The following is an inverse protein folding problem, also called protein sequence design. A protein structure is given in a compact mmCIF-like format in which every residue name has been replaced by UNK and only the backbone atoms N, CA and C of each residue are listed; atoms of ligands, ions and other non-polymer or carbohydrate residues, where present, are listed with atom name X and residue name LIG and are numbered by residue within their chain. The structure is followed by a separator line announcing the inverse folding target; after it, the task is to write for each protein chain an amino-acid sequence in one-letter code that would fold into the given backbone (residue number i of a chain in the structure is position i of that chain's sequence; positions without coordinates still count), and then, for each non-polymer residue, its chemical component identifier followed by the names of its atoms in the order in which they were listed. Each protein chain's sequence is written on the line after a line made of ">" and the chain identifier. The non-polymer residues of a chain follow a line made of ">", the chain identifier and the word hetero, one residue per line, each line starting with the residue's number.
data_IF_413393851065
#
_entry.id   IF_413393851065
#
_cell.length_a   1.000
_cell.length_b   1.000
_cell.length_c   1.000
_cell.angle_alpha   90.00
_cell.angle_beta   90.00
_cell.angle_gamma   90.00
#
_symmetry.space_group_name_H-M   'P 1'
#
loop_
_entity.id
_entity.type
_entity.pdbx_description
1 polymer ?
#
# COMPACT_ATOMS: atom_id res chain seq x y z
N UNK A 1 3.28 -33.32 -1.91
CA UNK A 1 2.94 -32.95 -3.40
C UNK A 1 3.73 -32.40 -4.44
N UNK A 2 4.37 -32.85 -5.02
CA UNK A 2 5.04 -32.03 -6.28
C UNK A 2 6.12 -30.83 -5.91
N UNK A 3 7.44 -31.13 -5.75
CA UNK A 3 8.09 -30.09 -6.96
C UNK A 3 8.44 -28.55 -5.76
N UNK A 4 8.05 -28.69 -4.81
CA UNK A 4 8.78 -27.36 -4.05
C UNK A 4 8.33 -25.98 -5.19
N UNK A 5 7.52 -25.86 -5.99
CA UNK A 5 7.56 -25.11 -7.06
C UNK A 5 5.66 -25.14 -7.15
N UNK A 6 5.26 -23.18 -6.54
CA UNK A 6 3.65 -22.98 -6.90
C UNK A 6 3.35 -22.39 -7.51
N UNK A 7 2.53 -22.55 -8.77
CA UNK A 7 2.07 -21.43 -10.00
C UNK A 7 1.75 -20.23 -9.80
N UNK A 8 1.29 -19.49 -10.59
CA UNK A 8 0.57 -18.43 -9.64
C UNK A 8 -0.68 -18.68 -9.89
N UNK A 9 -1.20 -19.34 -10.74
CA UNK A 9 -2.72 -19.90 -10.40
C UNK A 9 -3.13 -20.06 -9.03
N UNK A 10 -2.65 -21.54 -8.68
CA UNK A 10 -2.82 -22.00 -7.52
C UNK A 10 -2.25 -21.47 -6.02
N UNK A 11 -1.00 -20.22 -6.34
CA UNK A 11 -0.92 -19.41 -5.65
C UNK A 11 -2.08 -18.39 -5.08
N UNK A 12 -2.90 -17.41 -5.78
CA UNK A 12 -3.90 -16.78 -5.81
C UNK A 12 -5.17 -17.21 -5.78
N UNK A 13 -5.20 -18.59 -6.11
CA UNK A 13 -6.62 -19.39 -5.07
C UNK A 13 -6.28 -20.21 -4.03
N UNK A 14 -5.03 -19.99 -3.25
CA UNK A 14 -4.94 -20.73 -2.32
C UNK A 14 -5.04 -19.20 -1.30
N UNK A 15 -4.47 -18.18 -1.85
CA UNK A 15 -4.70 -16.59 -1.31
C UNK A 15 -6.11 -16.19 -1.18
N UNK A 16 -7.16 -16.64 -2.24
CA UNK A 16 -8.44 -16.06 -2.36
C UNK A 16 -9.29 -17.12 -0.71
N UNK A 17 -8.62 -18.32 -0.72
CA UNK A 17 -9.26 -19.14 0.26
C UNK A 17 -9.12 -18.80 1.36
N UNK A 18 -8.13 -18.25 1.50
CA UNK A 18 -7.06 -18.04 2.43
C UNK A 18 -7.62 -17.55 3.91
N UNK A 19 -9.10 -16.63 3.88
CA UNK A 19 -9.96 -15.46 4.83
C UNK A 19 -10.78 -16.60 5.61
N UNK A 20 -11.24 -17.01 4.31
CA UNK A 20 -12.47 -18.51 4.76
C UNK A 20 -11.88 -19.47 5.59
N UNK A 21 -10.59 -20.15 4.86
CA UNK A 21 -10.01 -21.17 6.08
C UNK A 21 -9.20 -21.08 7.34
N UNK A 22 -9.18 -19.57 7.34
CA UNK A 22 -8.12 -19.00 9.10
C UNK A 22 -10.13 -18.37 9.68
N UNK A 23 -10.88 -18.35 9.17
CA UNK A 23 -11.76 -17.13 9.72
C UNK A 23 -11.45 -16.03 10.33
N UNK A 24 -10.85 -15.28 9.04
CA UNK A 24 -10.28 -13.84 9.36
C UNK A 24 -10.07 -12.99 8.01
N UNK A 25 -11.36 -12.63 8.56
CA UNK A 25 -11.84 -11.25 6.77
C UNK A 25 -10.85 -10.40 6.65
N UNK A 26 -9.70 -9.72 7.84
CA UNK A 26 -8.47 -8.83 7.22
C UNK A 26 -7.70 -9.59 6.40
N UNK A 27 -7.73 -10.84 6.13
CA UNK A 27 -7.07 -11.65 4.81
C UNK A 27 -7.53 -11.08 3.60
N UNK A 28 -9.05 -10.56 3.37
CA UNK A 28 -9.39 -10.54 2.25
C UNK A 28 -8.70 -9.47 1.55
N UNK A 29 -7.63 -9.95 0.54
CA UNK A 29 -7.06 -9.30 -0.76
C UNK A 29 -7.88 -9.06 -2.36
N UNK A 30 -8.03 -7.65 -2.57
CA UNK A 30 -7.99 -7.63 -4.02
C UNK A 30 -7.32 -8.66 -5.19
N UNK A 31 -8.03 -9.15 -5.94
CA UNK A 31 -7.03 -9.91 -7.22
C UNK A 31 -5.86 -9.02 -7.46
N UNK A 32 -5.88 -7.96 -7.53
CA UNK A 32 -4.43 -7.07 -7.88
C UNK A 32 -3.91 -6.90 -7.29
N UNK A 33 -3.90 -7.26 -5.64
CA UNK A 33 -3.06 -7.29 -4.47
C UNK A 33 -2.57 -8.84 -4.45
N UNK A 34 -3.33 -9.80 -4.65
CA UNK A 34 -3.04 -10.98 -4.43
C UNK A 34 -2.15 -11.52 -5.46
N UNK A 35 -2.05 -10.48 -6.63
CA UNK A 35 -1.02 -10.76 -7.87
C UNK A 35 0.28 -10.20 -7.82
N UNK A 36 0.33 -8.89 -6.88
CA UNK A 36 1.11 -7.91 -6.55
C UNK A 36 2.12 -8.74 -5.12
N UNK A 37 1.58 -9.39 -4.43
CA UNK A 37 2.21 -10.56 -3.24
C UNK A 37 2.58 -11.70 -4.07
N UNK A 38 1.97 -12.21 -4.81
CA UNK A 38 2.48 -13.53 -6.17
C UNK A 38 4.06 -13.10 -6.70
N UNK A 39 3.83 -11.07 -7.26
CA UNK A 39 5.39 -11.25 -7.86
C UNK A 39 6.32 -10.85 -7.26
N UNK A 40 5.66 -10.56 -5.54
CA UNK A 40 7.08 -10.23 -5.00
C UNK A 40 7.70 -11.36 -4.13
N UNK A 41 6.96 -12.52 -4.38
CA UNK A 41 7.29 -13.88 -3.69
C UNK A 41 8.08 -14.75 -4.42
N UNK A 42 7.64 -14.74 -5.66
CA UNK A 42 8.04 -15.14 -7.41
C UNK A 42 9.59 -15.40 -7.36
N UNK A 43 10.10 -16.46 -7.24
CA UNK A 43 11.49 -16.83 -7.54
C UNK A 43 12.45 -16.32 -8.87
N UNK A 44 13.08 -15.29 -8.64
CA UNK A 44 13.77 -14.87 -9.94
C UNK A 44 12.89 -14.75 -10.90
N UNK A 45 11.56 -14.51 -10.85
CA UNK A 45 10.81 -13.94 -11.81
C UNK A 45 10.49 -15.17 -13.04
N UNK A 46 10.31 -16.48 -12.48
CA UNK A 46 10.59 -17.84 -13.22
C UNK A 46 8.90 -18.31 -12.91
N UNK A 47 8.24 -17.33 -12.25
CA UNK A 47 6.58 -17.34 -12.58
C UNK A 47 5.95 -18.70 -11.68
N UNK A 48 6.23 -18.95 -10.14
CA UNK A 48 6.24 -19.36 -9.33
C UNK A 48 7.26 -19.00 -7.49
N UNK A 49 6.28 -19.91 -6.47
CA UNK A 49 6.49 -19.36 -5.20
C UNK A 49 7.37 -20.56 -4.87
N UNK A 50 8.84 -20.62 -4.12
CA UNK A 50 9.07 -21.92 -3.82
C UNK A 50 8.98 -21.92 -2.19
N UNK A 51 9.18 -22.85 -1.63
CA UNK A 51 8.59 -23.32 -0.23
C UNK A 51 9.67 -22.03 0.43
N UNK A 52 10.85 -22.24 -0.11
CA UNK A 52 12.62 -20.87 0.40
C UNK A 52 12.01 -19.75 0.34
N UNK A 53 11.86 -19.46 -0.70
CA UNK A 53 11.02 -17.83 -1.31
C UNK A 53 9.74 -17.73 -0.32
N UNK A 54 9.10 -18.50 0.20
CA UNK A 54 7.64 -18.14 0.80
C UNK A 54 7.81 -18.16 2.28
N UNK A 55 8.90 -19.51 2.69
CA UNK A 55 9.65 -19.21 4.11
C UNK A 55 10.37 -17.72 4.40
N UNK A 56 10.98 -17.34 3.40
CA UNK A 56 11.78 -15.93 3.66
C UNK A 56 11.01 -14.91 4.16
N UNK A 57 9.35 -15.24 3.96
CA UNK A 57 8.39 -13.60 4.70
C UNK A 57 8.31 -14.29 5.72
N UNK A 58 8.58 -15.03 6.72
CA UNK A 58 8.56 -14.97 7.98
C UNK A 58 9.66 -14.29 8.70
N UNK A 59 10.81 -14.79 7.91
CA UNK A 59 11.70 -14.20 8.42
C UNK A 59 12.26 -13.07 9.05
N UNK A 60 11.48 -12.54 10.20
CA UNK A 60 12.36 -10.87 11.20
C UNK A 60 13.60 -10.84 11.08
N UNK A 61 14.07 -9.81 10.38
CA UNK A 61 15.77 -9.42 10.46
C UNK A 61 15.55 -8.30 11.76
N UNK A 62 16.58 -7.74 12.03
CA UNK A 62 17.18 -6.91 13.04
C UNK A 62 18.42 -6.02 12.58
N UNK A 63 18.97 -5.35 12.77
CA UNK A 63 20.15 -4.34 12.29
C UNK A 63 20.64 -3.71 13.75
N UNK A 64 22.20 -3.81 13.80
CA UNK A 64 22.40 -3.23 15.14
C UNK A 64 22.56 -2.10 14.83
N UNK A 65 22.41 -1.11 15.74
CA UNK A 65 22.30 0.27 15.33
C UNK A 65 23.63 0.72 16.63
N UNK A 66 24.12 -0.07 17.88
CA UNK A 66 25.12 0.35 18.58
C UNK A 66 25.62 -0.85 18.83
N UNK A 67 27.23 -0.85 18.21
CA UNK A 67 27.97 -2.40 18.91
C UNK A 67 27.54 -3.01 20.34
N UNK A 68 27.54 -4.63 20.17
CA UNK A 68 27.05 -5.14 21.91
C UNK A 68 27.61 -6.70 21.15
N UNK A 69 27.63 -7.07 22.58
CA UNK A 69 28.24 -8.63 22.64
C UNK A 69 26.73 -9.74 22.50
N UNK A 70 27.03 -10.40 21.73
CA UNK A 70 26.25 -12.18 21.59
C UNK A 70 26.53 -12.64 22.95
N UNK A 71 25.57 -13.33 23.23
CA UNK A 71 25.87 -14.05 24.63
C UNK A 71 25.23 -15.34 24.21
N UNK A 72 26.05 -17.01 24.82
CA UNK A 72 25.48 -18.01 24.66
C UNK A 72 24.02 -18.59 25.62
N UNK A 73 23.75 -17.80 26.19
CA UNK A 73 22.72 -17.69 27.26
C UNK A 73 21.74 -16.40 27.15
N UNK A 74 20.26 -16.27 27.66
CA UNK A 74 19.34 -15.42 27.95
C UNK A 74 19.81 -14.60 28.86
N UNK A 75 20.25 -15.26 30.32
CA UNK A 75 20.47 -14.65 31.84
C UNK A 75 21.53 -13.94 31.04
N UNK A 76 21.69 -12.37 31.83
CA UNK A 76 23.09 -11.66 30.90
C UNK A 76 24.30 -12.31 32.14
N UNK A 77 24.11 -12.52 33.66
CA UNK A 77 24.87 -12.51 34.65
C UNK A 77 25.59 -13.96 34.26
N UNK A 78 25.02 -15.12 33.73
CA UNK A 78 25.44 -16.67 33.84
C UNK A 78 25.89 -16.14 32.33
N UNK A 79 26.13 -15.71 31.26
CA UNK A 79 26.37 -15.59 30.09
C UNK A 79 27.78 -15.90 29.87
N UNK A 80 28.05 -16.23 28.51
CA UNK A 80 29.66 -15.89 27.74
C UNK A 80 29.53 -15.10 26.35
N UNK A 81 30.24 -14.59 26.42
CA UNK A 81 30.32 -13.72 25.17
C UNK A 81 30.61 -14.79 24.11
N UNK A 82 30.15 -14.80 22.72
CA UNK A 82 30.55 -15.79 21.82
C UNK A 82 30.40 -14.90 20.66
N UNK A 83 30.14 -13.94 20.44
CA UNK A 83 30.45 -12.47 18.99
C UNK A 83 30.36 -11.60 19.47
N UNK A 84 30.80 -10.40 19.18
CA UNK A 84 30.14 -9.11 18.71
C UNK A 84 29.78 -8.51 17.55
N UNK A 85 28.43 -7.85 17.65
CA UNK A 85 27.83 -7.18 16.69
C UNK A 85 28.26 -5.50 16.55
N UNK A 86 28.57 -4.79 15.42
CA UNK A 86 29.14 -3.47 15.17
C UNK A 86 27.84 -3.25 14.51
N UNK A 87 27.16 -1.85 14.62
CA UNK A 87 26.31 -1.36 14.00
C UNK A 87 26.14 -1.78 12.48
N UNK A 88 25.09 -1.44 11.87
CA UNK A 88 24.82 -2.00 10.77
C UNK A 88 24.76 -3.85 10.38
N UNK A 89 25.30 -4.78 11.27
CA UNK A 89 25.41 -6.04 11.31
C UNK A 89 23.77 -6.34 11.26
N UNK A 90 23.39 -7.33 10.14
CA UNK A 90 22.17 -7.74 10.32
C UNK A 90 22.30 -9.21 10.91
N UNK A 91 20.73 -9.29 11.62
CA UNK A 91 20.67 -10.02 12.52
C UNK A 91 19.42 -10.67 11.59
N UNK A 92 19.18 -11.99 12.17
CA UNK A 92 17.85 -13.30 11.94
C UNK A 92 17.46 -13.41 13.24
N UNK A 93 16.13 -13.25 13.53
CA UNK A 93 15.74 -13.68 15.17
C UNK A 93 15.32 -15.55 14.98
N UNK A 94 15.34 -15.38 15.67
CA UNK A 94 14.95 -17.36 16.12
C UNK A 94 13.92 -17.12 17.01
N UNK A 95 13.48 -15.92 17.12
CA UNK A 95 12.04 -15.96 18.11
C UNK A 95 11.81 -14.50 18.30
N UNK A 96 10.80 -14.81 19.74
CA UNK A 96 9.90 -13.02 20.03
C UNK A 96 11.27 -12.71 21.35
N UNK A 97 11.22 -11.38 21.58
CA UNK A 97 11.92 -10.78 22.43
C UNK A 97 11.45 -11.42 23.97
N UNK A 98 12.41 -11.36 25.05
CA UNK A 98 11.66 -11.46 26.10
C UNK A 98 12.10 -10.43 26.81
N UNK A 99 11.60 -10.09 28.00
CA UNK A 99 12.20 -9.66 29.09
C UNK A 99 12.96 -10.89 30.38
N UNK A 100 14.17 -10.26 30.41
CA UNK A 100 14.98 -10.63 31.20
C UNK A 100 14.32 -10.20 32.61
N UNK A 101 13.57 -10.39 33.76
CA UNK A 101 13.14 -9.94 35.04
C UNK A 101 13.87 -9.03 35.86
N UNK A 102 15.62 -10.02 35.75
CA UNK A 102 16.36 -9.57 37.03
C UNK A 102 17.05 -8.36 36.62
N UNK A 103 16.84 -8.25 34.94
CA UNK A 103 17.82 -6.69 34.66
C UNK A 103 17.03 -5.98 34.12
N UNK A 104 15.79 -5.91 33.93
CA UNK A 104 14.95 -5.53 32.80
C UNK A 104 15.07 -5.21 31.35
N UNK A 105 15.82 -6.34 31.07
CA UNK A 105 16.45 -6.16 29.84
C UNK A 105 15.54 -6.93 28.40
N UNK A 106 15.30 -6.29 27.79
CA UNK A 106 14.75 -7.05 26.33
C UNK A 106 16.20 -7.84 25.55
N UNK A 107 15.35 -8.78 25.26
CA UNK A 107 16.75 -9.67 24.71
C UNK A 107 15.75 -10.94 23.87
N UNK A 108 16.39 -11.11 23.03
CA UNK A 108 16.22 -11.81 21.55
C UNK A 108 17.14 -13.01 21.45
N UNK A 109 16.44 -14.02 20.72
CA UNK A 109 17.42 -14.93 20.11
C UNK A 109 17.45 -14.55 18.62
N UNK A 110 18.85 -14.51 18.87
CA UNK A 110 19.11 -14.33 17.24
C UNK A 110 20.42 -15.12 16.06
N UNK A 111 20.48 -15.04 15.10
CA UNK A 111 21.68 -15.79 14.46
C UNK A 111 22.04 -14.62 13.69
N UNK A 112 23.52 -14.12 13.85
CA UNK A 112 24.48 -13.26 12.92
C UNK A 112 24.35 -13.37 11.32
N UNK A 113 23.97 -13.03 10.58
CA UNK A 113 24.02 -13.26 8.97
C UNK A 113 25.28 -13.37 8.76
N UNK A 114 26.95 -12.41 9.01
CA UNK A 114 27.55 -12.25 8.81
C UNK A 114 28.40 -13.86 9.30
N UNK A 115 28.37 -14.11 10.58
CA UNK A 115 29.23 -15.15 10.89
C UNK A 115 28.52 -16.65 11.36
N UNK A 116 27.39 -16.52 10.72
CA UNK A 116 26.26 -18.23 11.06
C UNK A 116 26.58 -18.66 12.43
N UNK A 117 26.77 -17.09 13.66
CA UNK A 117 26.80 -17.45 14.96
C UNK A 117 25.13 -17.35 15.37
N UNK A 118 25.18 -18.23 16.55
CA UNK A 118 23.33 -18.38 16.99
C UNK A 118 24.02 -17.76 18.48
N UNK A 119 22.85 -16.89 18.99
CA UNK A 119 23.11 -16.69 20.54
C UNK A 119 21.90 -15.63 20.92
N UNK A 120 22.51 -15.04 22.16
CA UNK A 120 21.16 -13.88 22.45
C UNK A 120 21.74 -12.29 22.56
N UNK A 121 20.98 -11.59 22.29
CA UNK A 121 21.44 -10.25 21.97
C UNK A 121 20.54 -8.84 22.85
N UNK A 122 21.20 -8.21 23.63
CA UNK A 122 19.91 -7.25 24.34
C UNK A 122 19.54 -6.04 23.07
N UNK A 123 18.16 -6.10 22.43
CA UNK A 123 17.74 -5.20 21.88
C UNK A 123 18.13 -3.84 22.94
N UNK A 124 17.39 -3.86 23.69
CA UNK A 124 16.81 -2.60 24.64
C UNK A 124 17.65 -2.79 26.31
N UNK A 125 18.60 -1.94 26.67
CA UNK A 125 19.55 -1.71 27.87
C UNK A 125 18.46 -1.17 28.47
N UNK A 126 18.91 -1.57 30.24
CA UNK A 126 18.16 -1.16 31.51
C UNK A 126 17.90 0.51 31.47
N UNK A 127 18.54 1.49 30.74
CA UNK A 127 18.33 2.49 30.84
C UNK A 127 17.69 3.04 29.29
N UNK A 128 17.14 2.36 28.51
CA UNK A 128 16.33 2.24 27.37
C UNK A 128 16.92 2.94 25.86
N UNK A 129 18.57 2.34 26.19
CA UNK A 129 19.33 2.50 25.21
C UNK A 129 19.03 1.62 24.15
N UNK A 130 19.12 1.85 22.93
CA UNK A 130 18.57 0.64 21.90
C UNK A 130 19.86 0.17 21.06
N UNK A 131 20.04 -0.85 21.00
CA UNK A 131 21.08 -1.75 20.05
C UNK A 131 20.72 -2.48 19.38
N UNK A 132 19.77 -2.73 19.03
CA UNK A 132 19.43 -3.79 17.71
C UNK A 132 17.90 -3.16 17.30
N UNK A 133 17.81 -2.85 16.53
CA UNK A 133 16.14 -1.91 15.44
C UNK A 133 15.78 -3.32 14.83
N UNK A 134 14.70 -3.21 14.47
CA UNK A 134 13.54 -4.45 13.08
C UNK A 134 13.84 -3.54 12.08
N UNK A 135 14.58 -4.37 11.37
CA UNK A 135 14.01 -4.12 9.62
C UNK A 135 12.95 -3.88 9.04
N UNK A 136 12.74 -2.63 8.65
CA UNK A 136 11.69 -2.53 7.84
C UNK A 136 12.39 -2.47 6.20
N UNK A 137 12.04 -3.83 5.70
CA UNK A 137 11.84 -3.94 4.02
C UNK A 137 11.55 -2.82 3.10
N UNK A 138 10.68 -1.97 3.66
CA UNK A 138 10.85 -0.54 2.81
C UNK A 138 11.45 0.61 3.54
N UNK A 139 11.82 0.79 4.35
CA UNK A 139 12.82 1.44 4.94
C UNK A 139 14.05 1.29 4.33
N UNK A 140 14.84 -0.06 4.41
CA UNK A 140 15.70 -0.43 3.56
C UNK A 140 15.91 0.26 1.98
N UNK A 141 14.22 -0.49 1.60
CA UNK A 141 14.82 -0.19 -0.01
C UNK A 141 14.48 1.64 0.04
N UNK A 142 13.79 2.28 0.48
CA UNK A 142 13.63 3.87 0.21
C UNK A 142 14.80 4.41 0.38
N UNK A 143 16.02 3.92 1.62
CA UNK A 143 17.33 4.59 1.78
C UNK A 143 17.88 4.08 0.25
N UNK A 144 18.14 2.83 0.15
CA UNK A 144 18.69 2.91 -0.91
C UNK A 144 18.39 3.38 -2.31
N UNK A 145 17.10 3.27 -2.79
CA UNK A 145 16.68 4.55 -3.81
C UNK A 145 16.62 5.66 -3.52
N UNK A 146 16.95 6.53 -2.03
CA UNK A 146 17.31 7.77 -1.96
C UNK A 146 18.89 7.80 -2.48
N UNK A 147 19.48 7.00 -1.92
CA UNK A 147 20.89 7.03 -1.91
C UNK A 147 21.53 7.17 -3.78
N UNK A 148 20.76 6.34 -3.86
CA UNK A 148 21.25 6.53 -5.62
C UNK A 148 20.18 7.25 -6.31
N UNK A 149 19.47 7.71 -6.21
CA UNK A 149 18.66 8.96 -6.65
C UNK A 149 19.25 10.29 -6.19
N UNK A 150 19.83 10.44 -5.45
CA UNK A 150 21.08 11.98 -4.94
C UNK A 150 22.03 11.57 -5.62
N UNK A 151 22.70 10.26 -5.65
CA UNK A 151 23.99 9.95 -6.64
C UNK A 151 23.93 10.31 -7.76
N UNK A 152 22.89 10.11 -8.21
CA UNK A 152 22.25 10.18 -9.73
C UNK A 152 22.42 11.79 -9.71
N UNK A 153 21.16 12.28 -9.34
CA UNK A 153 20.85 13.59 -9.16
C UNK A 153 22.20 14.78 -9.33
N UNK A 154 23.23 14.08 -8.28
CA UNK A 154 24.40 14.97 -8.19
C UNK A 154 25.29 14.64 -9.41
N UNK A 155 25.85 13.92 -9.91
CA UNK A 155 26.34 13.37 -10.81
C UNK A 155 25.87 14.27 -12.62
N UNK A 156 24.60 14.13 -12.58
CA UNK A 156 23.13 14.75 -13.07
C UNK A 156 24.18 16.51 -13.66
N UNK A 157 23.89 16.77 -12.26
CA UNK A 157 24.24 18.10 -11.86
C UNK A 157 25.95 18.79 -12.25
N UNK A 158 26.76 17.40 -12.23
CA UNK A 158 28.21 18.22 -12.59
C UNK A 158 28.46 18.31 -14.48
N UNK A 159 27.50 17.54 -14.94
CA UNK A 159 27.42 17.18 -15.95
C UNK A 159 27.11 18.29 -16.91
N UNK A 160 25.68 18.93 -16.18
CA UNK A 160 24.81 20.38 -16.37
C UNK A 160 25.79 21.63 -16.25
N UNK A 161 26.79 21.56 -15.23
CA UNK A 161 27.70 22.69 -14.67
C UNK A 161 28.84 22.61 -15.96
N UNK A 162 29.26 21.43 -16.55
CA UNK A 162 29.90 21.35 -17.56
C UNK A 162 29.86 22.03 -18.90
N UNK A 163 28.28 21.38 -19.11
CA UNK A 163 27.91 22.13 -20.30
C UNK A 163 27.92 23.57 -20.22
N UNK A 164 27.31 24.30 -19.23
CA UNK A 164 27.28 25.50 -18.98
C UNK A 164 28.38 26.22 -18.91
N UNK A 165 29.50 25.71 -18.15
CA UNK A 165 30.79 26.46 -18.43
C UNK A 165 31.21 26.34 -19.55
N UNK A 166 31.58 25.01 -20.80
CA UNK A 166 32.25 25.17 -21.76
C UNK A 166 30.98 26.22 -22.85
N UNK A 167 29.73 26.80 -22.85
CA UNK A 167 28.82 27.52 -23.45
C UNK A 167 29.37 28.75 -22.91
N UNK A 168 30.14 29.34 -22.11
CA UNK A 168 30.36 30.53 -21.40
C UNK A 168 31.76 30.70 -21.91
N UNK A 169 32.83 29.12 -22.38
CA UNK A 169 33.55 29.78 -22.88
C UNK A 169 33.88 29.71 -24.07
N UNK A 170 32.68 29.49 -24.68
CA UNK A 170 32.27 29.77 -26.12
C UNK A 170 31.96 30.75 -26.86
N UNK A 171 31.20 31.06 -26.04
CA UNK A 171 30.74 32.43 -26.40
C UNK A 171 31.38 33.50 -26.79
N UNK A 172 32.40 33.87 -26.88
CA UNK A 172 33.40 34.53 -27.50
C UNK A 172 34.10 34.37 -28.33
N UNK A 173 33.51 33.07 -28.60
CA UNK A 173 34.64 32.07 -29.92
C UNK A 173 34.35 32.73 -31.33
N UNK A 174 34.88 33.07 -32.27
CA UNK A 174 35.19 33.89 -33.46
C UNK A 174 34.01 33.27 -34.17
N UNK A 175 33.86 33.93 -35.19
CA UNK A 175 32.69 33.60 -36.22
C UNK A 175 33.30 32.59 -37.68
N UNK A 176 33.90 32.32 -37.31
CA UNK A 176 34.54 31.40 -37.90
C UNK A 176 33.31 29.59 -38.34
N UNK A 177 32.81 29.24 -39.28
CA UNK A 177 31.57 28.50 -39.79
C UNK A 177 31.90 27.32 -38.47
N UNK A 178 33.18 26.29 -38.83
CA UNK A 178 33.83 25.61 -37.78
C UNK A 178 33.15 25.57 -36.29
N UNK A 179 33.31 26.91 -35.76
CA UNK A 179 32.96 27.31 -34.39
C UNK A 179 31.43 27.48 -34.99
N UNK A 180 30.73 27.99 -35.36
CA UNK A 180 29.67 28.00 -35.41
C UNK A 180 28.76 27.11 -35.58
N UNK A 181 28.94 26.16 -36.26
CA UNK A 181 28.71 24.60 -36.02
C UNK A 181 29.08 23.85 -34.45
N UNK A 182 30.24 24.24 -34.23
CA UNK A 182 30.71 23.21 -32.63
C UNK A 182 29.84 24.56 -31.40
N UNK A 183 29.19 25.18 -31.65
CA UNK A 183 28.38 25.98 -30.81
C UNK A 183 27.09 25.51 -30.59
N UNK A 184 26.63 25.19 -32.27
CA UNK A 184 25.36 24.76 -32.42
C UNK A 184 25.03 22.99 -31.75
N UNK A 185 25.90 22.37 -32.08
CA UNK A 185 26.60 20.89 -31.10
C UNK A 185 25.55 21.06 -29.89
N UNK A 186 27.12 22.01 -29.34
CA UNK A 186 26.99 21.73 -27.89
C UNK A 186 25.85 22.66 -27.06
N UNK A 187 25.18 23.30 -27.82
CA UNK A 187 23.49 23.75 -27.47
C UNK A 187 22.60 22.53 -27.51
N UNK A 188 22.27 21.95 -28.44
CA UNK A 188 21.55 20.78 -28.45
C UNK A 188 21.89 19.99 -27.12
N UNK A 189 23.32 19.43 -26.89
CA UNK A 189 23.77 18.69 -25.71
C UNK A 189 23.49 18.70 -24.63
N UNK A 190 23.75 20.97 -24.33
CA UNK A 190 22.96 20.94 -23.20
C UNK A 190 21.79 20.96 -23.04
N UNK A 191 20.88 21.46 -24.14
CA UNK A 191 19.35 21.08 -24.01
C UNK A 191 18.99 19.52 -23.34
N UNK A 192 19.38 18.66 -24.02
CA UNK A 192 18.89 17.29 -23.26
C UNK A 192 19.61 16.85 -22.29
N UNK A 193 20.65 17.62 -21.65
CA UNK A 193 21.64 17.38 -20.17
C UNK A 193 20.64 18.61 -19.30
N UNK A 194 19.72 19.75 -19.88
CA UNK A 194 18.79 20.37 -18.86
C UNK A 194 17.35 19.17 -18.38
N UNK A 195 17.26 18.25 -19.85
CA UNK A 195 15.94 18.00 -20.00
C UNK A 195 16.07 16.86 -18.92
N UNK A 196 17.15 15.86 -19.19
CA UNK A 196 17.20 14.47 -18.11
C UNK A 196 17.63 15.35 -16.54
N UNK A 197 18.23 16.59 -15.98
CA UNK A 197 18.14 17.18 -15.18
C UNK A 197 17.21 17.10 -14.60
N UNK A 198 16.05 17.56 -15.25
CA UNK A 198 14.67 18.21 -14.80
C UNK A 198 13.83 16.75 -14.76
N UNK A 199 14.06 16.00 -15.78
CA UNK A 199 13.40 14.81 -15.08
C UNK A 199 13.36 13.87 -13.75
N UNK A 200 14.96 13.99 -13.43
CA UNK A 200 15.87 13.30 -12.45
C UNK A 200 15.29 14.49 -11.10
N UNK A 201 14.76 15.62 -11.30
CA UNK A 201 14.35 16.00 -10.24
C UNK A 201 13.29 15.69 -10.30
N UNK A 202 12.14 15.69 -10.92
CA UNK A 202 10.88 15.33 -10.91
C UNK A 202 10.72 13.88 -10.45
N UNK A 203 11.28 13.29 -10.66
CA UNK A 203 11.54 11.46 -10.07
C UNK A 203 11.73 11.61 -8.64
N UNK A 204 12.88 12.64 -8.31
CA UNK A 204 13.31 12.66 -6.52
C UNK A 204 12.18 12.95 -5.78
N UNK A 205 11.16 14.08 -6.39
CA UNK A 205 10.02 14.96 -5.67
C UNK A 205 9.15 13.46 -6.09
N UNK A 206 8.76 12.79 -6.76
CA UNK A 206 7.98 11.51 -7.05
C UNK A 206 7.99 10.90 -6.36
N UNK A 207 9.30 10.29 -5.81
CA UNK A 207 9.54 8.80 -4.49
C UNK A 207 9.32 9.67 -3.84
N UNK A 208 9.69 11.34 -3.17
CA UNK A 208 9.78 11.64 -1.62
C UNK A 208 8.01 12.00 -1.50
N UNK A 209 7.38 12.12 -2.60
CA UNK A 209 5.42 12.13 -2.29
C UNK A 209 4.97 10.92 -1.88
N UNK A 210 5.83 9.86 -2.67
CA UNK A 210 4.92 8.37 -2.88
C UNK A 210 5.64 7.27 -1.54
N UNK A 211 6.82 8.28 -0.70
CA UNK A 211 7.36 7.21 0.47
C UNK A 211 6.29 8.00 2.22
N UNK A 212 5.72 9.64 1.49
CA UNK A 212 5.06 10.25 2.06
C UNK A 212 3.73 9.56 2.25
N UNK A 213 2.98 9.09 1.32
CA UNK A 213 1.66 8.92 1.48
C UNK A 213 1.65 7.13 1.73
N UNK A 214 2.67 6.20 1.58
CA UNK A 214 3.04 5.34 1.53
C UNK A 214 2.40 4.54 3.34
N UNK A 215 2.29 5.27 4.39
CA UNK A 215 1.87 4.86 5.36
C UNK A 215 0.28 5.01 5.23
N UNK A 216 -0.40 5.93 4.39
CA UNK A 216 -1.77 6.14 4.35
C UNK A 216 -2.29 5.11 3.71
N UNK A 217 -1.76 4.39 2.66
CA UNK A 217 -2.08 3.39 1.85
C UNK A 217 -1.83 1.89 2.42
N UNK A 218 -1.28 1.77 3.46
CA UNK A 218 -1.07 0.63 4.14
C UNK A 218 -1.87 0.36 5.20
N UNK A 219 -2.29 1.92 5.50
CA UNK A 219 -3.87 1.97 6.54
C UNK A 219 -4.66 1.30 5.95
N UNK A 220 -4.97 1.86 4.68
CA UNK A 220 -6.19 2.05 3.93
C UNK A 220 -6.16 0.64 3.29
N UNK A 221 -5.14 -0.63 2.88
CA UNK A 221 -4.87 -1.69 2.70
C UNK A 221 -5.65 -2.73 4.06
N UNK A 222 -4.83 -2.19 5.26
CA UNK A 222 -5.26 -2.89 6.21
C UNK A 222 -7.01 -2.83 6.82
N UNK A 223 -7.70 -1.27 5.93
CA UNK A 223 -8.79 -1.17 6.85
C UNK A 223 -9.79 -1.93 5.66
N UNK A 224 -9.34 -2.09 4.69
CA UNK A 224 -10.07 -2.15 3.22
C UNK A 224 -11.40 -3.39 3.54
N UNK A 225 -10.80 -4.53 4.07
CA UNK A 225 -11.70 -5.50 4.43
C UNK A 225 -12.78 -4.84 5.51
N UNK A 226 -13.08 -3.55 6.02
CA UNK A 226 -13.79 -2.99 7.01
C UNK A 226 -14.90 -2.73 6.31
N UNK A 227 -13.71 -1.64 4.80
CA UNK A 227 -14.98 -0.98 4.09
C UNK A 227 -15.93 -1.93 3.08
N UNK A 228 -15.80 -3.18 2.74
CA UNK A 228 -16.32 -4.32 2.22
C UNK A 228 -16.99 -5.23 2.73
N UNK A 229 -16.75 -4.99 4.25
CA UNK A 229 -17.68 -5.52 5.03
C UNK A 229 -19.25 -4.48 5.42
N UNK A 230 -18.56 -3.04 5.43
CA UNK A 230 -19.49 -2.21 5.61
C UNK A 230 -20.50 -1.49 3.99
N UNK A 231 -19.65 -1.80 3.02
CA UNK A 231 -20.50 -1.64 1.96
C UNK A 231 -21.33 -2.71 1.53
N UNK A 232 -21.39 -3.96 2.50
CA UNK A 232 -21.85 -5.15 2.05
C UNK A 232 -23.08 -5.18 2.87
N UNK A 233 -22.65 -4.66 4.15
CA UNK A 233 -24.09 -4.53 5.32
C UNK A 233 -25.29 -3.27 4.46
N UNK A 234 -24.49 -2.13 3.92
CA UNK A 234 -25.20 -1.00 3.18
C UNK A 234 -25.96 -1.37 2.34
N UNK A 235 -25.48 -2.08 1.69
CA UNK A 235 -26.05 -3.04 0.11
C UNK A 235 -27.40 -3.32 0.46
N UNK A 236 -27.26 -4.46 1.92
CA UNK A 236 -28.45 -4.83 2.09
C UNK A 236 -29.58 -4.54 2.46
N UNK A 237 -29.38 -3.38 3.17
CA UNK A 237 -30.54 -2.06 3.49
C UNK A 237 -30.98 -1.31 2.41
N UNK A 238 -29.79 -1.18 1.34
CA UNK A 238 -30.02 -0.33 0.35
C UNK A 238 -30.98 -1.03 -0.95
N UNK A 239 -30.91 -2.39 -0.66
CA UNK A 239 -31.92 -3.27 -1.10
C UNK A 239 -33.35 -3.58 -0.86
N UNK A 240 -33.19 -3.27 0.64
CA UNK A 240 -34.80 -2.81 1.31
C UNK A 240 -35.40 -1.69 0.97
N UNK A 241 -34.42 -0.59 1.08
CA UNK A 241 -34.74 0.44 0.87
C UNK A 241 -35.30 0.81 -0.60
N UNK A 242 -34.90 0.35 -1.80
CA UNK A 242 -34.94 0.70 -3.23
C UNK A 242 -36.83 -0.30 -3.35
N UNK A 243 -36.62 -1.32 -2.61
CA UNK A 243 -37.87 -2.16 -2.50
C UNK A 243 -39.17 -1.37 -2.30
N UNK A 244 -38.61 -0.52 -1.09
CA UNK A 244 -39.88 -0.08 -0.35
C UNK A 244 -40.61 1.33 -1.33
N UNK A 245 -38.71 2.01 -2.15
CA UNK A 245 -39.63 3.26 -2.75
C UNK A 245 -39.95 3.00 -3.93
N UNK A 246 -39.95 1.75 -4.66
CA UNK A 246 -40.32 1.23 -5.68
C UNK A 246 -41.76 0.48 -5.71
N UNK A 247 -42.37 0.05 -4.24
CA UNK A 247 -43.33 0.01 -4.15
C UNK A 247 -44.23 1.00 -4.04
N UNK A 248 -43.35 2.17 -3.34
CA UNK A 248 -44.20 3.63 -3.18
C UNK A 248 -44.53 4.50 -4.75
N UNK A 249 -43.29 3.93 -5.48
CA UNK A 249 -43.48 4.60 -7.00
C UNK A 249 -44.88 4.25 -7.57
N UNK A 250 -44.78 2.37 -7.61
CA UNK A 250 -46.18 2.00 -8.00
C UNK A 250 -47.20 2.18 -7.65
N UNK A 251 -47.31 2.58 -6.39
CA UNK A 251 -48.42 3.31 -5.90
C UNK A 251 -48.97 4.56 -5.84
N UNK A 252 -48.14 5.38 -6.23
CA UNK A 252 -48.26 6.63 -6.49
C UNK A 252 -48.56 6.69 -7.99
N UNK A 253 -48.44 5.75 -9.02
CA UNK A 253 -48.99 5.75 -10.00
C UNK A 253 -50.27 5.51 -10.28
N UNK A 254 -50.70 4.15 -9.51
CA UNK A 254 -51.95 3.78 -9.55
C UNK A 254 -52.85 4.55 -8.92
N UNK A 255 -52.27 5.78 -8.06
CA UNK A 255 -52.95 7.10 -7.37
C UNK A 255 -53.59 8.48 -8.25
N UNK A 256 -52.70 8.54 -9.15
CA UNK A 256 -52.36 8.96 -10.43
C UNK A 256 -53.66 8.35 -11.21
N UNK A 257 -53.42 7.42 -11.65
CA UNK A 257 -54.45 6.74 -12.76
C UNK A 257 -55.69 6.76 -12.18
N UNK A 258 -56.00 6.29 -10.66
CA UNK A 258 -57.43 6.26 -9.96
C UNK A 258 -57.95 7.93 -10.18
N UNK A 259 -56.87 8.63 -9.17
CA UNK A 259 -57.58 10.29 -9.46
C UNK A 259 -57.68 11.19 -10.73
N UNK A 260 -57.27 10.71 -12.00
CA UNK A 260 -57.18 11.17 -13.22
C UNK A 260 -58.77 11.53 -13.54
N UNK A 261 -59.89 10.55 -13.62
CA UNK A 261 -60.92 10.78 -13.99
C UNK A 261 -61.38 12.02 -13.39
N UNK A 262 -61.32 12.13 -12.18
CA UNK A 262 -61.39 13.24 -11.16
C UNK A 262 -61.23 14.46 -11.19
N UNK A 263 -59.51 14.73 -11.47
CA UNK A 263 -59.05 15.66 -11.16
C UNK A 263 -58.41 16.26 -12.44
N UNK A 264 -58.87 16.14 -13.63
CA UNK A 264 -58.96 16.27 -14.82
C UNK A 264 -60.74 17.43 -15.61
N UNK A 265 -61.66 16.70 -14.68
CA UNK A 265 -63.00 17.48 -14.53
C UNK A 265 -62.71 19.00 -14.10
N UNK A 266 -63.80 20.02 -14.66
CA UNK A 266 -64.28 21.33 -14.28
C UNK A 266 -65.74 21.93 -14.34
N UNK A 267 -65.58 22.62 -13.83
CA UNK A 267 -67.15 23.20 -14.09
C UNK A 267 -68.20 21.71 -13.65
N UNK A 268 -69.66 22.34 -14.60
CA UNK A 268 -70.78 21.32 -14.26
C UNK A 268 -70.16 20.11 -14.62
N UNK A 269 -69.02 19.42 -15.76
CA UNK A 269 -68.86 17.93 -15.77
C UNK A 269 -68.35 17.39 -14.39
N UNK A 270 -67.85 18.64 -13.40
CA UNK A 270 -66.95 17.69 -12.00
C UNK A 270 -68.30 17.48 -11.20
N UNK A 271 -69.50 18.74 -11.32
CA UNK A 271 -70.56 18.10 -10.56
C UNK A 271 -71.49 16.95 -10.98
N UNK A 272 -71.15 16.37 -12.60
CA UNK A 272 -72.34 15.54 -12.77
C UNK A 272 -71.56 14.43 -12.94
N UNK A 273 -70.33 14.52 -11.95
CA UNK A 273 -69.59 13.02 -11.78
C UNK A 273 -70.41 12.24 -10.76
N UNK A 274 -70.85 10.54 -10.90
CA UNK A 274 -71.83 9.96 -10.75
C UNK A 274 -71.60 9.63 -9.51
N UNK A 275 -69.54 9.22 -9.36
CA UNK A 275 -68.87 8.09 -8.05
C UNK A 275 -68.06 8.91 -7.01
N UNK A 276 -68.13 10.23 -7.18
CA UNK A 276 -66.78 10.83 -6.30
C UNK A 276 -66.40 10.20 -4.91
N UNK A 277 -67.64 9.65 -4.24
CA UNK A 277 -67.21 9.09 -2.54
C UNK A 277 -66.33 7.71 -3.17
N UNK A 278 -67.04 7.14 -4.07
CA UNK A 278 -66.07 5.62 -4.48
C UNK A 278 -64.78 6.04 -4.77
N UNK A 279 -64.48 6.49 -5.28
CA UNK A 279 -63.22 7.16 -6.54
C UNK A 279 -62.13 7.54 -5.19
N UNK A 280 -62.71 8.45 -4.74
CA UNK A 280 -62.07 8.83 -2.79
C UNK A 280 -62.02 7.75 -2.02
N UNK A 281 -62.56 7.14 -2.37
CA UNK A 281 -62.19 5.69 -0.93
C UNK A 281 -60.83 5.09 -1.34
N UNK A 282 -61.18 4.99 -3.10
CA UNK A 282 -60.18 4.05 -3.62
C UNK A 282 -59.01 4.41 -3.39
N UNK A 283 -58.54 5.76 -3.73
CA UNK A 283 -57.67 6.45 -3.93
C UNK A 283 -57.02 6.92 -2.51
N UNK A 284 -57.70 7.06 -1.54
CA UNK A 284 -57.26 7.00 -0.05
C UNK A 284 -56.71 5.72 0.30
N UNK A 285 -57.26 3.90 -0.06
CA UNK A 285 -56.45 2.80 -0.04
C UNK A 285 -54.98 2.95 -0.07
N UNK A 286 -54.87 3.51 -1.94
CA UNK A 286 -53.91 3.00 -2.62
C UNK A 286 -53.06 4.18 -1.86
N UNK A 287 -53.40 5.31 -1.37
CA UNK A 287 -52.42 6.06 -0.41
C UNK A 287 -51.67 5.69 1.03
N UNK A 288 -52.87 5.18 1.59
CA UNK A 288 -52.20 4.28 2.57
C UNK A 288 -51.56 2.94 2.64
N UNK A 289 -51.62 2.04 0.98
CA UNK A 289 -50.51 1.14 1.14
C UNK A 289 -49.21 1.77 0.53
N UNK A 290 -49.51 2.59 0.22
CA UNK A 290 -48.23 3.60 -0.55
C UNK A 290 -47.21 4.34 0.38
N UNK A 291 -47.78 4.12 1.70
CA UNK A 291 -47.64 4.86 3.31
C UNK A 291 -46.64 3.98 4.08
N UNK A 292 -46.95 2.41 3.72
CA UNK A 292 -46.60 1.53 4.54
C UNK A 292 -45.25 1.20 4.33
#
# INVERSE_FOLDING_TARGET
>A
QAGGKVPQDAFLAWLEGLPAALEKEELTFTEERRLAIFKHLESESEGFVTLASFGEIFATRYVCVKGISVTDSFEVQDSKTISKIEPDDVLQALGGPKVEEATGMARLQVKVLPSEKTGFVTMIGNGGTVYVEAVSPFKTFAEEMDKKIDETVKASGEVAAFFKAKQTELSGAGTAKSMVEVRQELMKLRLKVTTLTTNLDQLKKKAAMAKRDYPKREQLDKDAHVEIREKKAAGVIQEEINAKVEAMEQALKQLEEVAAPLVSLKGAELDAFETPASLLKEAETLASAGAE
#
